data_IF_225004349707
#
_entry.id   IF_225004349707
#
_cell.length_a   1.000
_cell.length_b   1.000
_cell.length_c   1.000
_cell.angle_alpha   90.00
_cell.angle_beta   90.00
_cell.angle_gamma   90.00
#
_symmetry.space_group_name_H-M   'P 1'
#
loop_
_entity.id
_entity.type
_entity.pdbx_description
1 polymer ?
#
# COMPACT_ATOMS: atom_id res chain seq x y z
N UNK A 1 12.81 13.45 9.34
CA UNK A 1 12.14 12.31 8.90
C UNK A 1 10.98 11.91 9.54
N UNK A 2 10.58 12.64 10.74
CA UNK A 2 9.02 13.00 10.85
C UNK A 2 8.14 13.55 10.01
N UNK A 3 8.69 14.66 9.45
CA UNK A 3 7.87 15.42 8.52
C UNK A 3 7.82 15.30 6.91
N UNK A 4 9.11 14.46 6.77
CA UNK A 4 9.41 13.96 5.51
C UNK A 4 8.46 12.76 5.12
N UNK A 5 8.20 11.73 6.24
CA UNK A 5 7.16 10.33 6.53
C UNK A 5 6.08 10.91 6.05
N UNK A 6 5.22 11.90 7.12
CA UNK A 6 3.95 13.14 6.27
C UNK A 6 3.94 12.53 4.71
N UNK A 7 4.97 13.73 4.50
CA UNK A 7 5.01 13.78 2.90
C UNK A 7 4.68 12.23 2.01
N UNK A 8 5.61 10.76 2.23
CA UNK A 8 5.81 9.90 1.82
C UNK A 8 4.12 9.16 2.15
N UNK A 9 3.81 8.88 3.36
CA UNK A 9 2.33 8.53 3.32
C UNK A 9 1.56 9.14 2.85
N UNK A 10 1.34 10.00 2.70
CA UNK A 10 0.14 11.30 2.17
C UNK A 10 0.36 10.65 0.37
N UNK A 11 1.69 10.27 0.37
CA UNK A 11 1.77 10.17 -1.45
C UNK A 11 0.91 9.41 -1.68
N UNK A 12 1.64 8.19 -0.87
CA UNK A 12 1.06 6.41 -0.54
C UNK A 12 -0.27 6.51 -0.78
N UNK A 13 -1.02 6.65 0.38
CA UNK A 13 -2.46 7.07 0.58
C UNK A 13 -3.23 7.34 -0.42
N UNK A 14 -2.91 8.77 -0.96
CA UNK A 14 -3.69 9.10 -2.12
C UNK A 14 -3.10 8.30 -3.54
N UNK A 15 -2.02 7.61 -4.01
CA UNK A 15 -1.91 6.80 -5.27
C UNK A 15 -2.19 5.38 -4.65
N UNK A 16 -2.40 4.85 -3.84
CA UNK A 16 -3.11 3.36 -3.79
C UNK A 16 -4.43 3.55 -3.32
N UNK A 17 -5.64 4.16 -2.77
CA UNK A 17 -6.22 4.62 -2.81
C UNK A 17 -7.31 4.84 -4.20
N UNK A 18 -6.25 5.59 -4.95
CA UNK A 18 -6.97 6.03 -6.34
C UNK A 18 -6.93 4.70 -7.26
N UNK A 19 -5.50 3.63 -6.73
CA UNK A 19 -6.09 2.62 -7.78
C UNK A 19 -6.86 1.80 -7.25
N UNK A 20 -6.97 1.71 -5.92
CA UNK A 20 -8.20 0.40 -5.81
C UNK A 20 -9.71 1.31 -6.27
N UNK A 21 -9.94 2.61 -6.11
CA UNK A 21 -10.94 3.12 -6.56
C UNK A 21 -10.73 2.74 -8.39
N UNK A 22 -10.42 2.68 -9.16
CA UNK A 22 -9.93 2.64 -10.40
C UNK A 22 -10.41 1.30 -10.80
N UNK A 23 -9.90 0.59 -10.03
CA UNK A 23 -9.58 -1.19 -10.54
C UNK A 23 -11.36 -1.83 -9.75
N UNK A 24 -11.54 -0.86 -8.82
CA UNK A 24 -13.04 -1.95 -8.12
C UNK A 24 -14.04 -1.29 -8.08
N UNK A 25 -14.02 0.03 -8.42
CA UNK A 25 -14.94 0.73 -8.32
C UNK A 25 -15.80 1.43 -6.95
N UNK A 26 -15.17 1.21 -5.81
CA UNK A 26 -15.49 1.71 -4.63
C UNK A 26 -15.42 3.03 -4.29
N UNK A 27 -15.94 3.48 -3.25
CA UNK A 27 -16.39 5.12 -2.85
C UNK A 27 -14.96 5.21 -2.34
N UNK A 28 -14.06 6.69 -2.36
CA UNK A 28 -12.73 7.18 -2.22
C UNK A 28 -12.50 6.96 -0.63
N UNK A 29 -13.65 7.45 -0.39
CA UNK A 29 -12.90 7.12 1.42
C UNK A 29 -13.48 5.69 2.12
N UNK A 30 -14.19 5.12 1.41
CA UNK A 30 -13.89 3.76 1.49
C UNK A 30 -12.98 2.66 1.21
N UNK A 31 -11.99 3.25 -0.21
CA UNK A 31 -10.98 2.56 -0.59
C UNK A 31 -9.58 3.13 0.25
N UNK A 32 -9.33 4.42 0.94
CA UNK A 32 -8.74 4.69 1.75
C UNK A 32 -8.63 3.80 3.00
N UNK A 33 -9.77 3.62 3.94
CA UNK A 33 -9.88 3.73 4.53
C UNK A 33 -9.87 1.72 4.87
N UNK A 34 -10.21 0.91 3.58
CA UNK A 34 -9.55 -0.12 3.37
C UNK A 34 -8.00 -0.72 3.11
N UNK A 35 -7.04 0.73 2.47
CA UNK A 35 -5.77 0.73 2.07
C UNK A 35 -5.13 0.96 3.96
N UNK A 36 -5.61 1.86 4.83
CA UNK A 36 -5.04 2.42 5.95
C UNK A 36 -5.42 1.18 6.87
N UNK A 37 -5.97 0.38 7.08
CA UNK A 37 -6.18 -0.74 7.72
C UNK A 37 -5.68 -2.01 7.52
N UNK A 38 -5.09 -2.35 6.16
CA UNK A 38 -4.03 -3.34 5.68
C UNK A 38 -2.76 -3.64 6.69
N UNK A 39 -2.43 -4.91 6.25
CA UNK A 39 -0.77 -5.13 6.64
C UNK A 39 0.03 -4.88 5.98
N UNK A 40 -0.38 -4.48 4.77
CA UNK A 40 0.36 -3.57 3.32
C UNK A 40 0.89 -2.11 4.49
N UNK A 41 -0.43 -1.16 4.79
CA UNK A 41 0.20 -0.17 5.23
C UNK A 41 0.66 -0.09 6.24
N UNK A 42 0.53 -1.24 7.28
CA UNK A 42 1.14 -1.26 8.61
C UNK A 42 3.00 -1.87 8.15
N UNK A 43 2.64 -2.31 6.87
CA UNK A 43 4.29 -2.35 6.49
C UNK A 43 4.94 -1.23 6.15
N UNK A 44 4.35 -0.03 5.14
CA UNK A 44 4.61 1.24 4.63
C UNK A 44 5.06 2.09 6.01
N UNK A 45 4.46 1.92 6.90
CA UNK A 45 4.50 3.03 7.75
C UNK A 45 5.61 2.25 9.15
N UNK A 46 6.11 1.47 9.03
CA UNK A 46 7.25 0.37 9.25
C UNK A 46 8.87 0.90 9.03
N UNK A 47 9.32 1.65 9.73
CA UNK A 47 10.90 2.31 8.49
C UNK A 47 12.18 1.31 8.71
N UNK A 48 11.92 0.48 9.35
CA UNK A 48 13.22 -1.28 9.33
C UNK A 48 12.51 -1.81 8.05
N UNK A 49 11.53 -1.50 7.46
CA UNK A 49 11.05 -2.43 6.26
C UNK A 49 11.46 -1.64 4.97
N UNK A 50 11.48 -0.71 5.15
CA UNK A 50 12.16 0.68 3.79
C UNK A 50 11.30 0.45 2.21
N UNK A 51 9.79 0.33 2.59
CA UNK A 51 9.22 0.18 1.81
C UNK A 51 8.72 1.59 0.26
N UNK A 52 9.16 2.52 0.89
CA UNK A 52 9.35 3.55 0.25
C UNK A 52 10.07 3.02 -1.09
N UNK A 53 11.32 2.29 -1.01
CA UNK A 53 11.51 1.96 -2.35
C UNK A 53 10.76 1.60 -3.25
N UNK A 54 9.30 1.19 -3.33
CA UNK A 54 8.76 0.10 -4.01
C UNK A 54 8.02 1.37 -4.54
N UNK A 55 7.52 1.29 -5.58
CA UNK A 55 6.53 2.46 -6.40
C UNK A 55 5.07 2.27 -5.76
N UNK A 56 4.36 3.47 -5.78
CA UNK A 56 2.71 2.65 -5.29
C UNK A 56 2.25 1.75 -6.20
N UNK A 57 2.45 1.12 -7.34
CA UNK A 57 1.88 -0.14 -8.23
C UNK A 57 2.83 -1.11 -7.35
N UNK A 58 3.69 -0.99 -6.63
CA UNK A 58 4.34 -2.17 -6.43
C UNK A 58 3.44 -2.12 -4.63
N UNK A 59 3.53 -0.84 -4.08
CA UNK A 59 2.77 -0.87 -2.80
C UNK A 59 1.38 -1.18 -2.76
N UNK A 60 0.43 -0.97 -4.14
CA UNK A 60 -1.16 -1.24 -4.91
C UNK A 60 -0.65 -3.10 -4.64
N UNK A 61 -0.13 -3.71 -5.54
CA UNK A 61 0.38 -5.13 -5.61
C UNK A 61 0.16 -6.09 -4.37
N UNK A 62 1.28 -5.26 -3.22
CA UNK A 62 1.34 -6.06 -2.33
C UNK A 62 -0.15 -5.52 -1.35
N UNK A 63 -0.54 -5.02 -1.51
CA UNK A 63 -2.11 -4.76 -0.98
C UNK A 63 -3.32 -5.52 -2.03
N UNK A 64 -3.07 -5.67 -2.98
CA UNK A 64 -3.56 -6.25 -3.42
C UNK A 64 -3.57 -8.72 -3.16
N UNK A 65 -1.83 -8.89 -3.19
CA UNK A 65 -1.92 -9.85 -2.68
C UNK A 65 -2.20 -10.57 -1.21
N UNK A 66 -2.53 -9.32 -0.25
CA UNK A 66 -3.15 -9.46 1.11
C UNK A 66 -4.69 -9.81 0.81
N UNK A 67 -5.38 -9.09 0.06
CA UNK A 67 -6.47 -9.14 -0.11
C UNK A 67 -6.60 -10.21 -0.75
N UNK A 68 -6.05 -11.05 -1.01
CA UNK A 68 -6.17 -12.57 -2.46
C UNK A 68 -5.65 -13.55 -1.35
N UNK A 69 -4.63 -13.64 -0.36
CA UNK A 69 -4.19 -14.35 0.36
C UNK A 69 -4.02 -13.93 1.72
N UNK A 70 -3.98 -13.28 2.82
CA UNK A 70 -4.31 -12.66 3.59
C UNK A 70 -2.52 -12.74 4.06
N UNK A 71 -1.43 -12.34 3.11
CA UNK A 71 -0.47 -11.74 3.50
C UNK A 71 0.44 -10.74 2.49
N UNK A 72 0.57 -9.83 2.29
CA UNK A 72 0.99 -8.74 1.13
C UNK A 72 2.62 -9.29 0.58
N UNK A 73 3.36 -10.23 1.67
CA UNK A 73 4.54 -10.84 1.49
C UNK A 73 4.39 -11.53 0.16
N UNK A 74 2.70 -12.11 -0.05
CA UNK A 74 3.20 -13.08 -1.17
C UNK A 74 3.08 -12.37 -2.31
N UNK A 75 3.44 -10.79 -3.04
CA UNK A 75 3.07 -9.87 -4.02
C UNK A 75 4.40 -10.44 -4.48
N UNK A 76 4.12 -9.96 -5.78
CA UNK A 76 5.59 -10.82 -7.09
C UNK A 76 6.51 -9.48 -6.77
N UNK A 77 6.42 -8.52 -6.13
CA UNK A 77 7.67 -7.36 -6.44
C UNK A 77 8.28 -7.55 -4.28
N UNK A 78 7.80 -8.96 -3.50
CA UNK A 78 8.41 -9.37 -2.95
C UNK A 78 9.23 -10.39 -2.93
N UNK A 79 8.34 -11.37 -3.94
CA UNK A 79 8.98 -12.67 -4.44
C UNK A 79 10.22 -12.28 -5.58
N UNK A 80 11.27 -11.65 -5.22
CA UNK A 80 12.05 -12.27 -5.85
C UNK A 80 12.43 -13.79 -6.43
N UNK A 81 12.24 -14.10 -7.97
CA UNK A 81 13.10 -14.92 -8.30
C UNK A 81 14.31 -15.31 -7.96
#
# INVERSE_FOLDING_TARGET
MKDEMIFILTFYNEKVSQMIVDKYGVEPLSALRRFLYSETYKMLTNVELEMWDFSPLGIFDMWEAEQITGNPRNSLYLRRD
#
